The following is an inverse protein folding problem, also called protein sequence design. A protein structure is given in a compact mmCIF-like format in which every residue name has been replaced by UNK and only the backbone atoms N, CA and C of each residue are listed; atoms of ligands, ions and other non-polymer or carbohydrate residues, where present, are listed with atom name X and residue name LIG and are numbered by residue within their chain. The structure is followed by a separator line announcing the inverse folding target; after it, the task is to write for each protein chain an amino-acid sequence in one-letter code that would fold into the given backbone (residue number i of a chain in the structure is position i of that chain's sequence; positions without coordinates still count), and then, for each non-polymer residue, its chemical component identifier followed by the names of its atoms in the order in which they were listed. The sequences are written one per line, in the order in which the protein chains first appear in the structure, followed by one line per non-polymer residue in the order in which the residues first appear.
data_IF_247857046079
#
_entry.id   IF_247857046079
#
_cell.length_a   1.000
_cell.length_b   1.000
_cell.length_c   1.000
_cell.angle_alpha   90.00
_cell.angle_beta   90.00
_cell.angle_gamma   90.00
#
_symmetry.space_group_name_H-M   'P 1'
#
loop_
_entity.id
_entity.type
_entity.pdbx_description
1 polymer ?
#
# COMPACT_ATOMS: atom_id res chain seq x y z
N UNK A 1 27.42 -77.58 1.44
CA UNK A 1 27.74 -77.98 -0.18
C UNK A 1 28.17 -76.36 -0.83
N UNK A 2 29.23 -77.27 -1.36
CA UNK A 2 29.98 -76.00 -2.76
C UNK A 2 30.44 -74.59 -1.95
N UNK A 3 32.10 -74.78 -1.63
CA UNK A 3 33.04 -74.52 -2.39
C UNK A 3 33.06 -73.76 -3.92
N UNK A 4 33.83 -72.40 -3.73
CA UNK A 4 34.95 -72.93 -5.17
C UNK A 4 35.70 -71.41 -4.49
N UNK A 5 36.65 -71.67 -3.56
CA UNK A 5 38.36 -71.17 -4.20
C UNK A 5 38.22 -70.14 -4.77
N UNK A 6 39.48 -69.29 -5.15
CA UNK A 6 40.74 -69.11 -4.95
C UNK A 6 41.46 -68.40 -4.27
N UNK A 7 42.85 -68.42 -4.03
CA UNK A 7 44.44 -68.61 -4.03
C UNK A 7 45.40 -67.65 -4.96
N UNK A 8 45.99 -66.81 -5.09
CA UNK A 8 47.55 -66.79 -5.37
C UNK A 8 47.41 -65.08 -5.43
N UNK A 9 48.40 -64.72 -4.40
CA UNK A 9 50.06 -64.98 -4.27
C UNK A 9 50.73 -63.68 -4.84
N UNK A 10 51.64 -63.12 -4.08
CA UNK A 10 53.13 -62.38 -4.21
C UNK A 10 53.16 -61.20 -5.13
N UNK A 11 53.42 -59.97 -4.57
CA UNK A 11 54.76 -59.52 -5.32
C UNK A 11 54.33 -57.68 -5.06
N UNK A 12 55.62 -57.46 -4.32
CA UNK A 12 56.68 -55.95 -4.22
C UNK A 12 56.04 -54.99 -3.79
N UNK A 13 56.18 -54.44 -2.54
CA UNK A 13 57.46 -53.79 -2.04
C UNK A 13 57.44 -52.16 -3.23
N UNK A 14 57.24 -50.79 -2.19
CA UNK A 14 58.06 -49.83 -2.13
C UNK A 14 57.40 -48.32 -1.72
N UNK A 15 57.94 -47.87 -0.37
CA UNK A 15 58.17 -47.31 -0.60
C UNK A 15 57.10 -45.78 -0.29
N UNK A 16 56.25 -45.21 0.88
CA UNK A 16 56.67 -43.58 1.41
C UNK A 16 56.11 -42.58 0.21
N UNK A 17 55.58 -41.80 0.20
CA UNK A 17 55.31 -40.48 0.76
C UNK A 17 54.11 -39.88 1.50
N UNK A 18 54.43 -39.34 2.29
CA UNK A 18 53.54 -38.19 3.46
C UNK A 18 53.17 -37.07 2.56
N UNK A 19 51.63 -37.23 3.19
CA UNK A 19 50.99 -35.86 2.37
C UNK A 19 49.45 -36.47 2.94
N UNK A 20 49.11 -35.44 3.64
CA UNK A 20 47.93 -35.74 4.23
C UNK A 20 47.15 -34.37 3.58
N UNK A 21 46.63 -34.37 2.54
CA UNK A 21 45.89 -33.60 1.42
C UNK A 21 44.21 -33.20 2.21
N UNK A 22 43.99 -32.56 3.32
CA UNK A 22 42.59 -32.30 3.70
C UNK A 22 42.20 -30.90 2.74
N UNK A 23 40.80 -31.96 1.93
CA UNK A 23 39.98 -31.38 0.59
C UNK A 23 39.51 -30.35 1.79
N UNK A 24 39.82 -29.27 2.29
CA UNK A 24 38.96 -28.11 2.65
C UNK A 24 38.14 -27.30 1.15
N UNK A 25 37.16 -27.54 0.89
CA UNK A 25 35.82 -27.48 -0.42
C UNK A 25 35.87 -25.39 0.70
N UNK A 26 37.07 -25.31 -0.41
CA UNK A 26 36.30 -23.96 -0.57
C UNK A 26 35.01 -23.50 -1.09
N UNK A 27 34.28 -23.25 -0.36
CA UNK A 27 33.24 -22.28 -1.11
C UNK A 27 33.71 -21.45 -1.45
N UNK A 28 33.99 -21.23 -2.89
CA UNK A 28 34.26 -20.30 -3.65
C UNK A 28 32.73 -19.33 -3.84
N UNK A 29 33.10 -18.15 -2.88
CA UNK A 29 32.20 -17.38 -2.72
C UNK A 29 32.06 -16.63 -4.39
N UNK A 30 31.23 -16.90 -5.19
CA UNK A 30 30.96 -16.28 -6.58
C UNK A 30 30.35 -15.14 -6.42
N UNK A 31 32.04 -14.40 -6.05
CA UNK A 31 31.75 -13.12 -5.98
C UNK A 31 31.06 -12.39 -7.56
N UNK A 32 29.67 -12.04 -7.55
CA UNK A 32 28.87 -12.16 -8.75
C UNK A 32 29.36 -10.59 -8.92
N UNK A 33 30.30 -10.12 -9.38
CA UNK A 33 30.63 -8.98 -10.29
C UNK A 33 29.27 -8.42 -10.81
N UNK A 34 28.83 -7.79 -9.91
CA UNK A 34 27.44 -6.29 -10.17
C UNK A 34 28.44 -5.23 -10.22
N UNK A 35 28.31 -5.32 -11.44
CA UNK A 35 28.67 -3.73 -12.38
C UNK A 35 27.49 -3.11 -11.94
N UNK A 36 27.73 -2.37 -11.15
CA UNK A 36 26.64 -1.14 -11.16
C UNK A 36 25.20 -0.96 -11.29
N UNK A 37 24.33 -2.31 -10.91
CA UNK A 37 23.16 -1.73 -10.87
C UNK A 37 22.53 -0.75 -9.42
N UNK A 38 22.25 0.11 -10.71
CA UNK A 38 22.28 1.77 -10.23
C UNK A 38 20.17 1.70 -9.87
N UNK A 39 20.02 1.86 -8.23
CA UNK A 39 18.93 0.95 -7.76
C UNK A 39 17.94 1.98 -8.70
N UNK A 40 16.91 1.42 -9.29
CA UNK A 40 15.91 1.93 -10.00
C UNK A 40 15.08 2.46 -9.63
N UNK A 41 14.82 3.63 -8.69
CA UNK A 41 13.91 4.15 -7.67
C UNK A 41 12.43 4.35 -8.38
N UNK A 42 12.63 4.82 -9.25
CA UNK A 42 11.32 5.10 -9.85
C UNK A 42 10.19 3.68 -10.41
N UNK A 43 10.89 3.08 -10.75
CA UNK A 43 10.45 1.62 -10.38
C UNK A 43 10.28 0.76 -9.14
N UNK A 44 10.89 1.49 -8.29
CA UNK A 44 10.49 0.78 -6.97
C UNK A 44 9.31 1.36 -5.91
N UNK A 45 9.21 2.95 -6.89
CA UNK A 45 8.08 3.29 -6.27
C UNK A 45 6.65 3.06 -7.54
N UNK A 46 7.07 2.60 -8.16
CA UNK A 46 5.52 2.84 -8.87
C UNK A 46 5.17 1.02 -8.92
N UNK A 47 6.21 -0.14 -8.60
CA UNK A 47 5.49 -1.32 -8.38
C UNK A 47 5.81 -2.03 -6.67
N UNK A 48 6.44 -0.89 -5.89
CA UNK A 48 6.38 -1.83 -4.71
C UNK A 48 5.64 -0.86 -3.56
N UNK A 49 6.01 0.83 -3.67
CA UNK A 49 5.43 1.37 -3.17
C UNK A 49 4.07 1.32 -3.00
N UNK A 50 3.44 0.81 -4.62
CA UNK A 50 2.25 1.00 -5.10
C UNK A 50 1.29 -0.68 -4.77
N UNK A 51 2.11 -1.63 -4.06
CA UNK A 51 1.39 -2.46 -3.92
C UNK A 51 0.10 -2.17 -2.63
N UNK A 52 0.28 -1.52 -1.80
CA UNK A 52 -0.92 -1.33 -0.52
C UNK A 52 -1.76 -0.31 -1.23
N UNK A 53 -1.38 1.30 -2.17
CA UNK A 53 -2.26 1.83 -1.97
C UNK A 53 -1.73 2.77 -3.64
N UNK A 54 -2.66 3.02 -3.94
CA UNK A 54 -2.08 3.75 -5.41
C UNK A 54 -1.24 4.90 -4.95
N UNK A 55 -0.65 4.92 -6.70
CA UNK A 55 0.26 6.66 -6.45
C UNK A 55 0.32 8.21 -6.13
N UNK A 56 -1.47 7.81 -6.29
CA UNK A 56 -1.72 9.44 -6.37
C UNK A 56 -1.24 9.85 -4.56
N UNK A 57 -0.79 8.67 -3.83
CA UNK A 57 -0.64 9.23 -2.33
C UNK A 57 0.80 9.89 -1.99
N UNK A 58 1.70 9.55 -2.72
CA UNK A 58 3.12 10.35 -3.36
C UNK A 58 2.96 11.29 -4.39
N UNK A 59 2.03 11.53 -5.25
CA UNK A 59 2.45 12.50 -6.31
C UNK A 59 1.51 13.62 -5.83
N UNK A 60 0.36 13.77 -5.33
CA UNK A 60 0.14 14.60 -4.17
C UNK A 60 0.53 14.95 -3.13
N UNK A 61 1.43 14.47 -2.96
CA UNK A 61 2.39 14.91 -1.59
C UNK A 61 2.74 16.07 -1.81
N UNK A 62 2.91 17.33 -0.29
CA UNK A 62 3.12 18.66 -0.63
C UNK A 62 4.98 18.00 -0.57
N UNK A 63 5.71 18.68 -0.82
CA UNK A 63 7.06 19.15 -0.83
C UNK A 63 7.51 18.79 0.66
N UNK A 64 8.59 17.55 0.68
CA UNK A 64 8.99 17.26 1.88
C UNK A 64 10.35 16.94 1.95
N UNK A 65 10.77 16.86 3.14
CA UNK A 65 12.47 16.51 3.44
C UNK A 65 12.96 15.31 3.51
N UNK A 66 14.34 15.06 3.79
CA UNK A 66 14.74 13.42 3.89
C UNK A 66 13.66 13.28 5.14
N UNK A 67 13.62 13.81 6.11
CA UNK A 67 13.54 12.77 7.29
C UNK A 67 12.31 12.48 7.04
N UNK A 68 11.36 13.53 6.93
CA UNK A 68 9.21 13.27 6.78
C UNK A 68 9.43 12.03 5.56
N UNK A 69 10.15 11.94 4.58
CA UNK A 69 9.99 10.73 3.63
C UNK A 69 10.72 9.44 4.73
N UNK A 70 11.62 9.40 5.27
CA UNK A 70 12.32 8.51 5.86
C UNK A 70 11.18 8.12 6.62
N UNK A 71 10.80 9.04 7.69
CA UNK A 71 9.54 8.65 8.63
C UNK A 71 8.48 7.98 7.50
N UNK A 72 7.94 8.41 6.57
CA UNK A 72 6.88 7.68 5.91
C UNK A 72 7.27 6.34 5.36
N UNK A 73 8.36 6.46 4.70
CA UNK A 73 8.52 4.64 3.75
C UNK A 73 8.78 4.04 5.01
N UNK A 74 9.66 4.26 6.23
CA UNK A 74 9.96 3.26 7.19
C UNK A 74 8.68 2.81 7.78
N UNK A 75 7.92 4.13 8.32
CA UNK A 75 6.27 3.24 8.55
C UNK A 75 5.88 2.61 7.64
N UNK A 76 5.61 2.68 6.60
CA UNK A 76 5.33 1.70 5.66
C UNK A 76 6.06 -0.01 5.34
N UNK A 77 7.29 0.42 5.57
CA UNK A 77 8.07 -0.55 5.88
C UNK A 77 7.85 -1.13 6.53
N UNK A 78 7.50 -0.88 8.20
CA UNK A 78 7.71 -1.49 9.40
C UNK A 78 7.38 -3.17 9.31
N UNK A 79 6.35 -3.15 8.67
CA UNK A 79 5.68 -4.72 9.12
C UNK A 79 5.89 -6.28 8.14
N UNK A 80 6.20 -5.62 6.56
CA UNK A 80 6.22 -6.84 5.67
C UNK A 80 8.01 -5.84 4.83
N UNK A 81 8.89 -5.81 5.02
CA UNK A 81 9.80 -5.25 4.45
C UNK A 81 10.20 -5.14 3.20
N UNK A 82 9.44 -4.74 2.32
CA UNK A 82 8.95 -4.67 1.04
C UNK A 82 10.75 -4.14 0.28
N UNK A 83 10.72 -2.82 0.78
CA UNK A 83 12.07 -2.26 0.16
C UNK A 83 13.22 -2.96 1.40
N UNK A 84 15.07 -2.68 0.94
CA UNK A 84 16.12 -2.50 1.80
C UNK A 84 15.99 -1.38 2.30
N UNK A 85 17.21 -0.80 3.12
CA UNK A 85 17.62 0.38 3.84
C UNK A 85 18.37 0.79 2.33
N UNK A 86 18.81 0.11 1.46
CA UNK A 86 19.67 1.25 0.76
C UNK A 86 18.39 1.76 -0.76
N UNK A 87 17.20 0.65 -0.72
CA UNK A 87 16.48 0.44 -1.66
C UNK A 87 15.63 1.91 -0.97
N UNK A 88 15.66 1.96 0.18
CA UNK A 88 14.56 3.39 0.37
C UNK A 88 15.51 4.36 1.02
N UNK A 89 16.57 4.32 0.67
CA UNK A 89 17.91 5.72 0.70
C UNK A 89 17.77 5.96 -1.26
N UNK A 90 17.58 5.12 -2.31
CA UNK A 90 17.46 5.47 -3.44
C UNK A 90 15.98 6.50 -3.14
N UNK A 91 15.14 5.16 -3.39
CA UNK A 91 13.83 6.06 -3.46
C UNK A 91 14.00 8.03 -2.39
N UNK A 92 14.30 7.95 -1.37
CA UNK A 92 13.94 8.97 -1.00
C UNK A 92 14.81 10.56 -1.76
N UNK A 93 16.16 9.34 -1.60
CA UNK A 93 17.01 10.43 -2.75
C UNK A 93 15.87 11.13 -4.17
N UNK A 94 15.73 10.13 -5.01
CA UNK A 94 14.66 10.15 -5.90
C UNK A 94 13.91 11.37 -5.72
N UNK A 95 13.03 10.85 -5.01
CA UNK A 95 12.07 11.74 -4.64
C UNK A 95 11.87 12.98 -4.29
N UNK A 96 13.02 13.71 -3.79
CA UNK A 96 13.56 15.13 -3.67
C UNK A 96 13.81 15.68 -4.70
N UNK A 97 13.68 15.08 -5.89
CA UNK A 97 14.34 15.79 -7.01
C UNK A 97 13.35 15.83 -8.32
N UNK A 98 12.80 14.43 -8.06
CA UNK A 98 11.83 13.86 -9.19
C UNK A 98 10.24 13.40 -9.22
N UNK A 99 9.84 13.84 -7.84
CA UNK A 99 8.38 14.09 -7.26
C UNK A 99 7.93 14.13 -8.38
N UNK A 100 7.90 15.57 -8.83
CA UNK A 100 7.15 16.02 -9.91
C UNK A 100 7.61 15.19 -11.62
N UNK A 101 8.20 14.16 -11.33
CA UNK A 101 7.73 13.51 -12.83
C UNK A 101 7.12 11.78 -13.08
N UNK A 102 6.49 11.81 -11.47
CA UNK A 102 5.17 10.89 -11.56
C UNK A 102 4.10 11.57 -12.12
N UNK A 103 3.45 10.43 -12.36
CA UNK A 103 2.04 10.84 -12.80
C UNK A 103 1.15 10.22 -12.17
N UNK A 104 -0.11 10.99 -11.82
CA UNK A 104 -1.30 9.99 -11.30
C UNK A 104 -1.84 9.06 -12.13
N UNK A 105 -1.85 8.14 -11.00
CA UNK A 105 -3.10 6.63 -11.82
C UNK A 105 -4.59 7.00 -11.60
N UNK A 106 -4.94 7.12 -12.82
CA UNK A 106 -6.64 7.23 -13.06
C UNK A 106 -7.26 6.52 -12.24
N UNK A 107 -8.61 6.88 -11.87
CA UNK A 107 -9.05 6.30 -10.58
C UNK A 107 -10.70 5.92 -11.33
N UNK A 108 -10.88 4.51 -11.22
CA UNK A 108 -12.16 4.18 -11.39
C UNK A 108 -13.23 4.43 -10.65
N UNK A 109 -14.03 5.71 -10.86
CA UNK A 109 -14.78 6.23 -9.85
C UNK A 109 -16.23 5.23 -10.12
N UNK A 110 -16.61 5.04 -10.69
CA UNK A 110 -17.67 3.82 -10.91
C UNK A 110 -17.39 3.04 -10.13
N UNK A 111 -16.30 1.82 -9.85
CA UNK A 111 -16.16 1.23 -9.61
C UNK A 111 -15.99 1.47 -7.87
N UNK A 112 -15.39 2.59 -7.47
CA UNK A 112 -15.03 2.95 -6.29
C UNK A 112 -16.12 3.91 -5.63
N UNK A 113 -16.97 4.27 -6.52
CA UNK A 113 -18.45 4.97 -5.49
C UNK A 113 -19.70 3.65 -5.86
N UNK A 114 -19.75 2.10 -6.26
CA UNK A 114 -20.39 1.21 -6.24
C UNK A 114 -21.06 0.90 -4.61
N UNK A 115 -22.12 1.25 -4.84
CA UNK A 115 -22.86 0.71 -3.48
C UNK A 115 -23.36 2.18 -2.47
N UNK A 116 -23.04 3.47 -2.84
CA UNK A 116 -23.17 4.44 -2.39
C UNK A 116 -24.66 4.91 -3.28
N UNK A 117 -25.76 5.95 -2.68
CA UNK A 117 -26.35 6.77 -2.99
C UNK A 117 -26.05 7.53 -4.08
N UNK A 118 -26.61 8.47 -4.83
CA UNK A 118 -26.09 9.59 -6.15
C UNK A 118 -26.05 10.41 -5.28
N UNK A 119 -26.35 10.54 -4.35
CA UNK A 119 -26.15 12.82 -3.27
C UNK A 119 -24.38 12.28 -2.97
N UNK A 120 -24.45 10.86 -2.33
CA UNK A 120 -22.91 10.78 -2.14
C UNK A 120 -22.60 10.16 -2.85
N UNK A 121 -22.32 9.64 -4.06
CA UNK A 121 -21.61 9.41 -5.10
C UNK A 121 -21.22 10.76 -5.70
N UNK A 122 -21.44 11.67 -6.00
CA UNK A 122 -21.20 13.11 -6.46
C UNK A 122 -20.70 13.96 -5.14
N UNK A 123 -20.85 13.94 -3.88
CA UNK A 123 -20.33 14.39 -3.11
C UNK A 123 -18.73 13.64 -2.85
N UNK A 124 -18.38 12.48 -2.95
CA UNK A 124 -17.30 11.84 -3.11
C UNK A 124 -16.64 12.07 -4.41
N UNK A 125 -16.88 12.35 -5.49
CA UNK A 125 -16.34 12.56 -6.60
C UNK A 125 -16.10 14.10 -6.25
N UNK A 126 -17.26 15.20 -6.21
CA UNK A 126 -16.67 16.61 -6.04
C UNK A 126 -15.15 16.96 -4.91
N UNK A 127 -15.46 16.23 -4.37
CA UNK A 127 -14.83 16.69 -3.23
C UNK A 127 -13.06 15.65 -3.04
N UNK A 128 -12.80 15.58 -4.20
CA UNK A 128 -11.79 14.42 -4.40
C UNK A 128 -11.34 13.29 -3.57
N UNK A 129 -12.79 12.96 -2.82
CA UNK A 129 -12.13 11.69 -1.60
C UNK A 129 -11.85 10.29 -1.87
N UNK A 130 -12.23 9.92 -3.61
CA UNK A 130 -11.74 8.49 -3.99
C UNK A 130 -10.00 8.57 -5.37
N UNK A 131 -9.70 9.79 -4.85
CA UNK A 131 -8.40 9.86 -5.94
C UNK A 131 -7.06 8.90 -5.31
N UNK A 132 -7.26 8.98 -3.79
CA UNK A 132 -5.88 8.10 -2.77
C UNK A 132 -6.33 7.17 -2.38
N UNK A 133 -7.75 6.68 -1.87
CA UNK A 133 -7.98 5.54 -1.38
C UNK A 133 -9.59 5.11 -1.67
N UNK A 134 -10.50 4.45 -1.55
CA UNK A 134 -11.71 3.72 -1.53
C UNK A 134 -12.35 4.15 -0.44
N UNK A 135 -13.51 4.51 -1.23
CA UNK A 135 -14.78 4.74 -0.27
C UNK A 135 -15.20 4.28 0.88
N UNK A 136 -14.83 2.51 0.73
CA UNK A 136 -14.89 2.11 1.97
C UNK A 136 -14.50 2.45 3.43
N UNK A 137 -13.48 3.10 3.09
CA UNK A 137 -12.66 3.81 4.74
C UNK A 137 -13.90 5.05 5.46
N UNK A 138 -14.40 5.75 4.19
CA UNK A 138 -15.20 6.70 4.44
C UNK A 138 -16.63 6.23 5.06
N UNK A 139 -17.04 5.50 4.11
CA UNK A 139 -18.40 4.02 5.01
C UNK A 139 -18.18 3.74 5.86
N UNK A 140 -17.31 3.57 6.69
CA UNK A 140 -16.47 2.71 8.03
C UNK A 140 -16.68 3.95 9.30
N UNK A 141 -16.05 5.07 8.71
CA UNK A 141 -16.47 5.99 9.81
C UNK A 141 -17.73 7.46 9.36
N UNK A 142 -18.73 7.36 8.16
CA UNK A 142 -19.16 7.83 8.16
C UNK A 142 -20.51 8.13 8.97
N UNK A 143 -21.13 9.55 9.47
CA UNK A 143 -22.44 9.07 10.60
C UNK A 143 -21.81 8.38 11.56
N UNK A 144 -20.20 7.90 11.89
CA UNK A 144 -19.77 7.91 13.50
C UNK A 144 -19.00 8.55 14.31
N UNK A 145 -18.45 9.51 13.14
CA UNK A 145 -17.82 10.56 13.90
C UNK A 145 -18.29 11.70 13.83
N UNK A 146 -18.28 12.96 15.01
CA UNK A 146 -18.54 14.05 14.99
C UNK A 146 -18.10 15.15 13.70
N UNK A 147 -19.02 16.23 13.43
CA UNK A 147 -18.21 17.33 12.54
C UNK A 147 -16.88 17.73 13.16
N UNK A 148 -16.41 18.03 14.02
CA UNK A 148 -15.40 18.19 14.77
C UNK A 148 -14.15 17.49 14.21
N UNK A 149 -14.16 16.14 14.79
CA UNK A 149 -13.25 14.93 14.33
C UNK A 149 -12.80 14.92 13.12
N UNK A 150 -14.20 14.59 11.89
CA UNK A 150 -14.13 14.97 10.75
C UNK A 150 -13.25 16.39 10.12
N UNK A 151 -13.53 17.63 10.65
CA UNK A 151 -12.82 18.64 10.34
C UNK A 151 -11.68 18.12 10.37
N UNK A 152 -10.71 17.70 11.44
CA UNK A 152 -9.90 17.34 12.27
C UNK A 152 -9.09 16.04 10.94
N UNK A 153 -10.03 15.51 10.82
CA UNK A 153 -9.35 14.02 9.29
C UNK A 153 -9.41 15.20 8.13
N UNK A 154 -10.41 15.49 7.46
CA UNK A 154 -10.05 16.73 6.20
C UNK A 154 -9.27 17.32 6.37
N UNK A 155 -8.75 18.39 7.88
CA UNK A 155 -7.28 19.26 7.40
C UNK A 155 -6.34 18.42 7.46
N UNK A 156 -5.97 17.11 8.41
CA UNK A 156 -4.80 16.25 7.37
C UNK A 156 -4.33 16.07 6.86
N UNK A 157 -5.80 15.55 5.90
CA UNK A 157 -5.66 14.96 4.45
C UNK A 157 -5.23 16.01 3.53
N UNK A 158 -5.50 17.71 3.48
CA UNK A 158 -5.23 18.76 3.04
C UNK A 158 -4.06 19.07 3.35
N UNK A 159 -3.68 18.98 4.36
CA UNK A 159 -1.87 18.70 4.64
C UNK A 159 -1.26 17.97 4.05
N UNK A 160 -1.54 16.35 3.48
CA UNK A 160 -1.12 15.57 2.73
C UNK A 160 -1.34 15.55 1.36
N UNK A 161 -1.88 16.56 0.97
CA UNK A 161 -2.55 16.25 -0.43
C UNK A 161 -3.25 17.73 -0.80
N UNK A 162 -2.65 19.05 -0.50
CA UNK A 162 -2.74 20.25 -0.90
C UNK A 162 -3.29 20.67 -2.04
N UNK A 163 -2.45 20.16 -2.81
CA UNK A 163 -2.81 20.53 -4.57
C UNK A 163 -3.94 19.86 -4.59
N UNK A 164 -4.45 18.61 -4.55
CA UNK A 164 -5.75 18.21 -5.09
C UNK A 164 -6.86 18.62 -3.99
N UNK A 165 -6.69 19.07 -2.71
CA UNK A 165 -7.60 19.12 -1.82
C UNK A 165 -7.71 21.13 -1.51
N UNK A 166 -7.38 21.90 -2.14
CA UNK A 166 -7.60 23.01 -1.35
C UNK A 166 -8.57 23.95 -1.61
N UNK A 167 -9.12 23.04 -2.62
CA UNK A 167 -10.59 24.35 -2.53
C UNK A 167 -11.75 23.30 -1.99
N UNK A 168 -11.57 21.88 -1.26
CA UNK A 168 -12.43 21.39 -0.63
C UNK A 168 -12.68 22.26 0.84
N UNK A 169 -14.21 22.37 0.82
CA UNK A 169 -14.85 23.07 2.03
C UNK A 169 -14.68 21.86 2.57
N UNK A 170 -14.07 22.66 4.18
CA UNK A 170 -13.87 21.14 5.08
C UNK A 170 -15.04 20.88 5.84
N UNK A 171 -15.51 22.51 6.19
CA UNK A 171 -16.67 22.48 7.05
C UNK A 171 -18.33 21.57 6.56
N UNK A 172 -18.65 22.27 4.77
CA UNK A 172 -19.08 21.10 4.60
C UNK A 172 -19.34 20.35 4.27
N UNK A 173 -17.75 19.43 4.00
CA UNK A 173 -17.58 18.39 3.39
C UNK A 173 -17.47 17.42 4.81
N UNK A 174 -17.72 18.27 6.49
CA UNK A 174 -17.55 17.66 7.36
C UNK A 174 -18.83 16.99 7.91
N UNK A 175 -19.62 18.41 8.16
CA UNK A 175 -20.83 18.57 8.47
C UNK A 175 -21.89 17.05 7.76
N UNK A 176 -21.37 17.01 6.04
CA UNK A 176 -22.23 16.07 5.12
C UNK A 176 -21.54 14.48 5.86
N UNK A 177 -20.58 14.34 6.22
CA UNK A 177 -19.94 13.23 6.22
C UNK A 177 -20.36 13.16 8.26
N UNK A 178 -20.20 14.00 8.54
CA UNK A 178 -20.86 13.46 10.16
C UNK A 178 -22.96 13.03 10.15
N UNK A 179 -23.41 13.57 8.97
CA UNK A 179 -24.16 13.62 9.12
C UNK A 179 -25.00 12.16 8.43
N UNK A 180 -23.88 12.17 7.70
CA UNK A 180 -24.08 10.62 6.72
C UNK A 180 -25.53 9.77 7.15
N UNK A 181 -25.96 8.94 7.53
CA UNK A 181 -26.99 8.52 8.51
C UNK A 181 -28.47 9.03 8.36
N UNK A 182 -28.33 10.00 8.39
CA UNK A 182 -29.71 11.21 8.46
C UNK A 182 -29.46 11.79 7.33
N UNK A 183 -28.89 10.82 6.22
CA UNK A 183 -29.14 11.74 4.77
C UNK A 183 -30.04 11.32 3.91
N UNK A 184 -31.33 10.52 4.72
CA UNK A 184 -32.66 10.23 3.91
C UNK A 184 -33.41 10.56 5.15
N UNK A 185 -34.06 11.57 5.05
CA UNK A 185 -35.91 11.60 5.86
C UNK A 185 -36.80 10.70 4.63
N UNK A 186 -36.57 11.36 3.30
CA UNK A 186 -37.96 10.33 2.27
C UNK A 186 -38.18 8.83 2.63
N UNK A 187 -36.96 8.54 2.27
CA UNK A 187 -37.34 7.04 2.66
C UNK A 187 -38.01 6.16 4.37
N UNK A 188 -37.79 6.70 5.01
CA UNK A 188 -38.36 6.67 6.45
C UNK A 188 -39.46 7.27 6.06
N UNK A 189 -39.99 8.30 6.10
CA UNK A 189 -41.31 8.86 5.65
C UNK A 189 -42.22 7.72 5.12
N UNK A 190 -41.81 7.54 3.76
CA UNK A 190 -42.02 6.47 2.83
C UNK A 190 -42.54 5.34 3.47
N UNK A 191 -41.60 4.86 4.05
CA UNK A 191 -41.74 3.27 4.85
C UNK A 191 -42.68 3.46 6.02
N UNK A 192 -42.97 4.62 7.08
CA UNK A 192 -43.35 4.88 7.69
C UNK A 192 -45.02 5.25 7.47
N UNK A 193 -45.24 5.72 6.29
CA UNK A 193 -46.30 5.74 6.03
C UNK A 193 -46.97 4.82 5.61
N UNK A 194 -46.49 3.35 4.61
CA UNK A 194 -46.59 2.73 3.92
C UNK A 194 -46.96 1.23 5.44
N UNK A 195 -46.79 2.08 6.23
CA UNK A 195 -46.85 0.95 8.12
C UNK A 195 -48.58 1.95 8.45
N UNK A 196 -48.69 2.87 8.28
CA UNK A 196 -49.58 4.04 9.10
C UNK A 196 -50.92 3.42 7.87
N UNK A 197 -50.92 3.20 6.65
CA UNK A 197 -51.96 3.00 5.66
C UNK A 197 -52.02 1.70 5.99
N UNK A 198 -51.41 0.79 5.99
CA UNK A 198 -51.53 -0.93 6.44
C UNK A 198 -52.51 -0.57 7.76
N UNK A 199 -52.52 -0.33 8.46
CA UNK A 199 -53.11 -0.13 10.02
C UNK A 199 -54.20 0.61 9.94
N UNK A 200 -54.26 1.61 9.08
CA UNK A 200 -55.64 2.19 8.74
C UNK A 200 -56.50 1.25 7.94
N UNK A 201 -55.88 0.66 6.73
CA UNK A 201 -57.07 -0.33 5.84
C UNK A 201 -57.26 -1.69 6.84
N UNK A 202 -56.89 -2.03 7.81
CA UNK A 202 -57.13 -3.36 8.35
C UNK A 202 -57.90 -2.83 9.45
N UNK A 203 -59.08 -1.78 9.70
CA UNK A 203 -60.36 -1.57 10.46
C UNK A 203 -61.39 -1.40 9.64
#
# INVERSE_FOLDING_TARGET
MNKIKNSWIIGLLVIFFMGVAISGTAKAAEKTNRENDTLDAKQIIERVCTKCHNINRIVFSPDRNIREWVQIIAFANRKEHFITKEEMAAVIKWLQVHLHELKPASVDLEALTKGFDPATKEFLINNNCLICHTGEKIQQKAGLLSVEEWQDILSRMKLKGPALLNDTDTDKAAEYLANFHMQTPEEIAESVKGVIDRLETDK
#
